data_IF_455945532248
#
_entry.id   IF_455945532248
#
_cell.length_a   1.000
_cell.length_b   1.000
_cell.length_c   1.000
_cell.angle_alpha   90.00
_cell.angle_beta   90.00
_cell.angle_gamma   90.00
#
_symmetry.space_group_name_H-M   'P 1'
#
loop_
_entity.id
_entity.type
_entity.pdbx_description
1 polymer ?
#
# COMPACT_ATOMS: atom_id res chain seq x y z
N UNK A 1 -13.89 38.33 32.35
CA UNK A 1 -13.71 36.84 32.75
C UNK A 1 -13.14 36.55 31.55
N UNK A 2 -11.56 36.23 31.74
CA UNK A 2 -10.19 35.61 30.69
C UNK A 2 -10.53 34.83 29.80
N UNK A 3 -10.72 35.54 28.17
CA UNK A 3 -10.58 34.41 27.25
C UNK A 3 -9.33 33.85 27.14
N UNK A 4 -9.24 32.24 27.79
CA UNK A 4 -8.05 31.48 27.76
C UNK A 4 -7.56 31.12 26.46
N UNK A 5 -7.03 31.95 25.88
CA UNK A 5 -6.19 31.87 24.32
C UNK A 5 -5.55 30.21 24.88
N UNK A 6 -5.86 29.15 24.09
CA UNK A 6 -5.38 27.81 24.17
C UNK A 6 -3.86 28.30 23.87
N UNK A 7 -3.20 27.41 24.58
CA UNK A 7 -1.73 27.75 23.81
C UNK A 7 -1.58 26.53 22.25
N UNK A 8 -0.76 28.25 21.54
CA UNK A 8 0.03 27.10 20.22
C UNK A 8 0.64 26.38 20.25
N UNK A 9 0.93 25.46 21.25
CA UNK A 9 1.83 24.04 21.65
C UNK A 9 0.96 23.00 20.87
N UNK A 10 2.03 22.63 20.50
CA UNK A 10 1.57 21.06 19.48
C UNK A 10 1.41 21.09 18.19
N UNK A 11 1.95 21.43 17.36
CA UNK A 11 2.23 21.22 15.66
C UNK A 11 3.00 20.19 16.09
N UNK A 12 2.90 19.12 17.11
CA UNK A 12 4.19 17.94 16.75
C UNK A 12 3.46 17.61 15.48
N UNK A 13 4.99 17.31 15.01
CA UNK A 13 4.87 16.68 13.66
C UNK A 13 4.60 15.27 13.74
N UNK A 14 3.39 15.20 13.21
CA UNK A 14 2.88 13.86 13.12
C UNK A 14 3.41 12.80 11.86
N UNK A 15 3.76 11.72 12.71
CA UNK A 15 4.25 10.70 11.40
C UNK A 15 3.02 10.48 10.17
N UNK A 16 3.16 10.49 8.91
CA UNK A 16 2.16 10.31 8.45
C UNK A 16 1.82 8.90 8.71
N UNK A 17 0.38 8.37 8.78
CA UNK A 17 0.15 7.10 8.98
C UNK A 17 0.36 5.83 7.96
N UNK A 18 0.66 6.66 6.86
CA UNK A 18 1.01 5.82 5.86
C UNK A 18 2.61 5.46 5.80
N UNK A 19 3.64 6.44 6.60
CA UNK A 19 4.63 6.13 7.02
C UNK A 19 5.36 4.68 7.20
N UNK A 20 5.17 4.28 8.48
CA UNK A 20 5.28 2.91 9.23
C UNK A 20 4.90 2.07 7.74
N UNK A 21 3.29 2.04 7.51
CA UNK A 21 3.61 1.17 6.66
C UNK A 21 4.25 0.85 4.93
N UNK A 22 4.35 1.46 4.77
CA UNK A 22 5.85 1.86 3.78
C UNK A 22 6.83 1.58 3.98
N UNK A 23 7.24 2.01 5.16
CA UNK A 23 8.93 1.45 5.47
C UNK A 23 8.63 -0.48 5.75
N UNK A 24 7.46 -1.17 6.32
CA UNK A 24 7.45 -2.27 6.38
C UNK A 24 7.18 -3.45 5.24
N UNK A 25 6.54 -2.61 4.44
CA UNK A 25 6.56 -2.97 2.55
C UNK A 25 7.93 -3.21 1.97
N UNK A 26 8.97 -2.14 2.48
CA UNK A 26 9.81 -1.72 1.58
C UNK A 26 10.86 -2.94 2.79
N UNK A 27 10.69 -3.28 4.01
CA UNK A 27 11.46 -4.35 4.58
C UNK A 27 10.93 -5.70 4.38
N UNK A 28 10.00 -6.19 3.85
CA UNK A 28 9.41 -7.56 3.58
C UNK A 28 9.77 -7.39 2.32
N UNK A 29 9.82 -6.56 1.29
CA UNK A 29 10.21 -6.88 0.05
C UNK A 29 11.91 -7.17 -0.15
N UNK A 30 12.39 -5.94 0.74
CA UNK A 30 13.84 -6.68 0.47
C UNK A 30 14.12 -8.27 1.54
N UNK A 31 13.47 -8.34 2.46
CA UNK A 31 13.48 -9.88 2.25
C UNK A 31 13.64 -10.74 1.86
N UNK A 32 12.32 -10.99 0.76
CA UNK A 32 12.22 -11.42 -0.15
C UNK A 32 13.38 -11.46 -1.30
N UNK A 33 13.78 -10.38 -1.96
CA UNK A 33 15.81 -10.42 -2.50
C UNK A 33 16.30 -11.07 -1.56
N UNK A 34 16.58 -11.55 0.00
CA UNK A 34 16.95 -12.41 0.57
C UNK A 34 17.22 -13.67 0.37
N UNK A 35 16.06 -14.16 0.88
CA UNK A 35 15.11 -15.41 1.18
C UNK A 35 15.14 -16.11 -0.53
N UNK A 36 14.71 -14.94 -1.18
CA UNK A 36 14.19 -15.96 -2.75
C UNK A 36 15.28 -15.55 -3.71
N UNK A 37 16.47 -15.38 -3.65
CA UNK A 37 17.13 -14.73 -4.61
C UNK A 37 17.18 -15.25 -6.11
N UNK A 38 16.65 -16.42 -6.36
CA UNK A 38 15.93 -17.33 -7.58
C UNK A 38 14.51 -16.95 -8.05
N UNK A 39 14.24 -16.45 -6.90
CA UNK A 39 12.18 -16.19 -7.24
C UNK A 39 11.85 -14.35 -7.29
N UNK A 40 12.57 -13.49 -7.94
CA UNK A 40 12.46 -11.90 -8.13
C UNK A 40 10.90 -11.78 -8.37
N UNK A 41 10.22 -12.70 -8.76
CA UNK A 41 9.13 -12.67 -9.00
C UNK A 41 8.10 -12.05 -7.73
N UNK A 42 8.26 -13.15 -6.38
CA UNK A 42 7.72 -13.10 -5.48
C UNK A 42 7.60 -11.70 -5.21
N UNK A 43 8.99 -10.79 -4.66
CA UNK A 43 9.47 -9.44 -4.57
C UNK A 43 8.25 -8.66 -5.13
N UNK A 44 7.74 -9.28 -6.62
CA UNK A 44 7.70 -7.70 -7.68
C UNK A 44 6.01 -8.30 -7.57
N UNK A 45 5.67 -9.34 -7.33
CA UNK A 45 4.03 -9.56 -7.21
C UNK A 45 3.41 -8.68 -6.12
N UNK A 46 4.40 -8.76 -4.63
CA UNK A 46 3.98 -8.17 -3.60
C UNK A 46 4.48 -6.55 -3.48
N UNK A 47 5.17 -6.26 -4.05
CA UNK A 47 5.65 -4.87 -4.24
C UNK A 47 4.57 -4.41 -5.04
N UNK A 48 4.41 -5.01 -6.33
CA UNK A 48 3.11 -4.27 -7.38
C UNK A 48 1.78 -4.60 -6.54
N UNK A 49 1.55 -5.54 -5.43
CA UNK A 49 0.24 -5.29 -4.75
C UNK A 49 -0.22 -4.10 -3.76
N UNK A 50 1.20 -4.04 -2.96
CA UNK A 50 1.09 -3.14 -1.90
C UNK A 50 1.11 -1.29 -3.14
N UNK A 51 1.61 -1.00 -4.43
CA UNK A 51 1.85 -0.38 -4.80
C UNK A 51 0.26 -0.06 -5.21
N UNK A 52 -0.35 -0.85 -5.85
CA UNK A 52 -1.76 -0.85 -6.80
C UNK A 52 -2.55 -0.27 -5.54
N UNK A 53 -2.15 -0.82 -4.18
CA UNK A 53 -2.97 -0.86 -3.07
C UNK A 53 -3.19 0.63 -2.70
N UNK A 54 -2.10 1.29 -2.40
CA UNK A 54 -1.56 2.56 -1.87
C UNK A 54 -1.98 3.52 -3.34
N UNK A 55 -1.71 3.45 -4.29
CA UNK A 55 -2.60 4.24 -4.94
C UNK A 55 -3.69 4.14 -4.83
N UNK A 56 -4.79 3.27 -5.25
CA UNK A 56 -6.36 3.25 -4.80
C UNK A 56 -6.57 4.21 -3.57
N UNK A 57 -5.66 3.70 -2.28
CA UNK A 57 -6.13 4.41 -1.05
C UNK A 57 -5.21 5.58 -1.35
N UNK A 58 -4.63 6.27 -1.96
CA UNK A 58 -4.42 7.66 -1.80
C UNK A 58 -5.05 8.69 -2.47
N UNK A 59 -6.11 7.73 -3.83
CA UNK A 59 -7.08 8.71 -4.21
C UNK A 59 -8.17 8.61 -3.46
N UNK A 60 -8.35 7.60 -2.68
CA UNK A 60 -9.61 7.32 -1.78
C UNK A 60 -9.72 8.55 -0.44
N UNK A 61 -7.87 8.77 -0.23
CA UNK A 61 -8.10 9.67 1.04
C UNK A 61 -8.27 10.74 0.37
N UNK A 62 -8.05 11.45 -0.59
CA UNK A 62 -7.97 12.93 -0.80
C UNK A 62 -9.91 13.01 -1.32
N UNK A 63 -10.41 12.20 -1.73
CA UNK A 63 -12.02 12.00 -1.81
C UNK A 63 -12.69 11.54 -0.78
N UNK A 64 -12.45 11.09 0.43
CA UNK A 64 -13.39 10.65 1.17
C UNK A 64 -12.50 10.32 2.54
N UNK A 65 -11.56 11.43 3.27
CA UNK A 65 -10.70 11.46 4.03
C UNK A 65 -11.34 10.80 5.44
N UNK A 66 -10.47 10.46 6.18
CA UNK A 66 -10.96 10.03 7.45
C UNK A 66 -11.88 8.97 7.75
N UNK A 67 -12.26 7.94 6.89
CA UNK A 67 -12.84 6.59 6.54
C UNK A 67 -12.45 5.45 7.03
N UNK A 68 -12.42 4.50 8.19
CA UNK A 68 -11.30 3.38 8.24
C UNK A 68 -12.05 2.44 7.51
N UNK A 69 -13.54 2.12 7.19
CA UNK A 69 -14.15 1.64 6.51
C UNK A 69 -13.82 1.72 5.11
N UNK A 70 -13.45 2.57 4.64
CA UNK A 70 -13.44 3.11 2.88
C UNK A 70 -12.22 2.11 2.75
N UNK A 71 -11.17 2.31 3.79
CA UNK A 71 -9.29 1.56 3.40
C UNK A 71 -9.67 0.13 3.29
N UNK A 72 -10.62 -0.10 4.48
CA UNK A 72 -10.98 -1.69 4.32
C UNK A 72 -11.53 -2.37 2.94
N UNK A 73 -12.78 -1.81 2.55
CA UNK A 73 -12.86 -1.80 1.77
C UNK A 73 -12.99 -1.88 0.04
N UNK A 74 -11.77 -0.85 0.24
CA UNK A 74 -10.99 -0.65 -0.91
C UNK A 74 -9.72 -1.52 -1.14
N UNK A 75 -8.85 -2.06 0.11
CA UNK A 75 -8.33 -3.37 0.32
C UNK A 75 -8.95 -4.32 -0.48
N UNK A 76 -10.21 -4.52 0.53
CA UNK A 76 -10.66 -5.59 -0.61
C UNK A 76 -10.33 -5.91 -1.63
N UNK A 77 -11.44 -4.60 -2.57
CA UNK A 77 -11.76 -3.71 -3.82
C UNK A 77 -10.02 -4.55 -4.21
N UNK A 78 -9.00 -4.32 -4.07
CA UNK A 78 -7.50 -4.46 -4.61
C UNK A 78 -7.41 -5.97 -4.34
N UNK A 79 -7.69 -6.56 -3.68
CA UNK A 79 -7.61 -8.27 -3.69
C UNK A 79 -8.08 -8.45 -4.54
N UNK A 80 -9.23 -8.24 -4.49
CA UNK A 80 -10.19 -8.85 -5.87
C UNK A 80 -9.81 -8.41 -7.40
N UNK A 81 -9.59 -7.55 -7.43
CA UNK A 81 -8.85 -7.21 -8.15
C UNK A 81 -7.64 -7.68 -8.87
N UNK A 82 -6.76 -7.50 -7.88
CA UNK A 82 -5.45 -8.93 -8.16
C UNK A 82 -6.16 -10.26 -8.60
N UNK A 83 -6.92 -10.90 -7.82
CA UNK A 83 -7.49 -11.87 -8.01
C UNK A 83 -8.43 -12.04 -9.99
N UNK A 84 -8.78 -10.95 -10.35
CA UNK A 84 -9.43 -11.22 -11.61
C UNK A 84 -8.44 -10.82 -12.53
N UNK A 85 -7.55 -9.95 -12.09
CA UNK A 85 -6.29 -9.97 -12.97
C UNK A 85 -5.09 -11.06 -12.71
N UNK A 86 -4.83 -11.72 -12.08
CA UNK A 86 -4.21 -13.17 -11.99
C UNK A 86 -4.86 -14.09 -12.15
N UNK A 87 -6.68 -14.33 -12.73
CA UNK A 87 -7.16 -15.56 -13.07
C UNK A 87 -7.47 -14.87 -14.67
N UNK A 88 -7.21 -14.26 -15.33
CA UNK A 88 -7.52 -13.34 -16.75
C UNK A 88 -6.34 -12.75 -17.81
N UNK A 89 -6.01 -12.21 -16.82
CA UNK A 89 -4.72 -11.43 -17.97
C UNK A 89 -3.59 -12.49 -17.46
N UNK A 90 -3.00 -12.75 -16.94
CA UNK A 90 -1.84 -13.80 -16.28
C UNK A 90 -1.99 -15.16 -16.43
N UNK A 91 -3.23 -15.66 -16.31
CA UNK A 91 -3.66 -16.99 -16.83
C UNK A 91 -3.40 -17.38 -17.80
N UNK A 92 -3.12 -16.66 -18.63
CA UNK A 92 -3.04 -16.72 -19.83
C UNK A 92 -1.43 -17.01 -20.19
N UNK A 93 -0.43 -16.96 -19.25
CA UNK A 93 0.80 -17.18 -19.24
C UNK A 93 0.87 -18.49 -17.74
N UNK A 94 0.72 -18.29 -16.64
CA UNK A 94 0.14 -19.64 -16.16
C UNK A 94 -0.27 -19.27 -14.60
N UNK A 95 -1.18 -19.68 -14.41
CA UNK A 95 -1.59 -18.95 -12.75
C UNK A 95 -0.95 -19.41 -11.60
N UNK A 96 0.12 -19.01 -10.71
CA UNK A 96 0.96 -19.03 -9.77
C UNK A 96 0.12 -18.66 -8.08
N UNK A 97 -0.79 -19.37 -7.42
CA UNK A 97 -1.30 -18.99 -6.33
C UNK A 97 -0.58 -18.42 -4.99
N UNK A 98 1.22 -18.67 -5.48
CA UNK A 98 2.32 -17.76 -4.56
C UNK A 98 1.96 -16.03 -4.72
N UNK A 99 2.11 -15.68 -6.04
CA UNK A 99 2.06 -14.80 -6.89
C UNK A 99 0.85 -13.49 -6.28
N UNK A 100 0.06 -14.67 -6.40
CA UNK A 100 -1.39 -13.79 -6.35
C UNK A 100 -1.04 -14.07 -4.27
N UNK A 101 -1.13 -14.86 -3.73
CA UNK A 101 -0.73 -14.77 -1.99
C UNK A 101 0.27 -13.41 -1.79
N UNK A 102 1.27 -13.10 -2.72
CA UNK A 102 2.42 -12.38 -2.50
C UNK A 102 1.42 -10.88 -2.83
N UNK A 103 1.14 -10.42 -3.91
CA UNK A 103 0.36 -9.53 -4.32
C UNK A 103 -0.60 -9.22 -3.10
N UNK A 104 -1.33 -10.32 -2.50
CA UNK A 104 -2.74 -10.20 -1.90
C UNK A 104 -1.73 -9.83 -0.32
N UNK A 105 -0.62 -10.29 -0.29
CA UNK A 105 -0.26 -9.85 1.06
C UNK A 105 0.50 -8.29 1.26
N UNK A 106 1.33 -7.68 -0.14
CA UNK A 106 1.24 -6.18 -0.19
C UNK A 106 0.27 -5.59 -0.14
N UNK A 107 -0.85 -5.89 -0.58
CA UNK A 107 -2.39 -5.60 -0.77
C UNK A 107 -2.75 -4.72 1.06
N UNK A 108 -2.59 -6.15 1.53
CA UNK A 108 -3.13 -5.84 3.65
C UNK A 108 -2.27 -4.84 4.27
N UNK A 109 -0.56 -4.95 3.78
CA UNK A 109 -0.11 -4.53 4.53
C UNK A 109 0.13 -2.73 4.08
N UNK A 110 -0.11 -2.46 2.61
CA UNK A 110 -0.36 -1.28 2.35
C UNK A 110 -1.80 -0.71 3.21
N UNK A 111 -3.09 -1.16 3.15
CA UNK A 111 -4.49 -0.75 3.68
C UNK A 111 -3.84 -0.75 4.98
N UNK A 112 -3.32 -1.52 6.08
CA UNK A 112 -3.28 -1.05 7.43
C UNK A 112 -2.81 0.09 7.82
N UNK A 113 -1.48 0.33 6.86
CA UNK A 113 -1.03 1.92 7.38
C UNK A 113 -2.29 3.16 7.23
N UNK A 114 -2.75 2.57 5.93
CA UNK A 114 -4.11 3.72 5.85
C UNK A 114 -5.02 3.92 6.72
N UNK A 115 -5.23 2.86 7.10
CA UNK A 115 -6.46 2.91 8.56
C UNK A 115 -6.65 3.93 9.20
N UNK A 116 -5.25 4.23 9.75
CA UNK A 116 -5.06 5.26 10.71
C UNK A 116 -5.17 6.69 10.17
N UNK A 117 -4.97 7.02 8.84
CA UNK A 117 -5.21 8.11 8.41
C UNK A 117 -5.78 8.96 8.61
N UNK A 118 -6.09 10.56 9.12
CA UNK A 118 -6.85 11.30 9.55
C UNK A 118 -6.90 12.03 8.39
N UNK A 119 -8.19 12.88 8.55
CA UNK A 119 -8.03 14.17 7.27
C UNK A 119 -7.11 14.99 7.37
N UNK A 120 -6.96 15.59 6.20
CA UNK A 120 -5.92 16.13 6.01
C UNK A 120 -4.38 15.79 6.68
N UNK A 121 -4.04 14.64 6.28
CA UNK A 121 -2.65 14.19 7.08
C UNK A 121 -2.01 14.07 5.91
N UNK A 122 -0.92 13.98 5.81
CA UNK A 122 0.12 13.66 4.40
C UNK A 122 0.17 12.66 4.43
N UNK A 123 -0.56 11.56 4.73
CA UNK A 123 -0.48 9.76 4.43
C UNK A 123 -0.62 9.73 2.78
N UNK A 124 -1.64 10.51 2.11
CA UNK A 124 -2.35 10.78 0.86
C UNK A 124 -1.30 10.77 -0.43
N UNK A 125 -0.37 11.69 0.37
CA UNK A 125 1.05 12.14 -0.20
C UNK A 125 2.10 10.89 -0.13
N UNK A 126 2.35 10.64 0.84
CA UNK A 126 3.15 8.96 1.34
C UNK A 126 2.89 8.47 0.79
N UNK A 127 1.51 7.44 0.46
CA UNK A 127 0.61 7.02 -0.44
C UNK A 127 0.99 6.73 -1.77
N UNK A 128 0.39 8.00 -2.08
CA UNK A 128 0.84 8.22 -3.62
C UNK A 128 2.33 8.35 -4.24
N UNK A 129 3.33 8.66 -3.88
CA UNK A 129 4.61 8.32 -3.98
C UNK A 129 5.05 7.01 -3.49
N UNK A 130 5.38 6.71 -2.68
CA UNK A 130 4.85 4.99 -2.67
C UNK A 130 4.18 3.88 -4.00
N UNK A 131 3.28 4.52 -3.98
CA UNK A 131 2.34 3.80 -4.71
C UNK A 131 2.93 3.44 -6.27
N UNK A 132 3.37 4.99 -6.65
CA UNK A 132 4.47 4.93 -8.17
C UNK A 132 5.27 4.17 -8.16
N UNK A 133 6.33 4.22 -6.89
CA UNK A 133 8.13 3.44 -6.76
C UNK A 133 7.29 2.16 -6.77
N UNK A 134 6.49 1.41 -5.63
CA UNK A 134 6.69 0.33 -5.54
C UNK A 134 5.74 -0.77 -6.82
N UNK A 135 4.47 0.32 -7.53
CA UNK A 135 4.11 -0.68 -8.81
C UNK A 135 4.98 -0.29 -9.88
N UNK A 136 5.67 -0.10 -9.93
CA UNK A 136 6.37 0.40 -11.12
C UNK A 136 7.35 -0.60 -11.27
N UNK A 137 8.33 -0.36 -9.42
CA UNK A 137 9.27 -1.25 -9.65
C UNK A 137 8.75 -2.76 -9.34
N UNK A 138 7.64 -3.24 -9.13
CA UNK A 138 6.93 -4.20 -8.56
C UNK A 138 6.93 -5.19 -9.58
N UNK A 139 6.13 -4.11 -10.76
CA UNK A 139 6.07 -4.74 -12.23
C UNK A 139 7.65 -5.01 -12.93
N UNK A 140 8.80 -4.16 -12.70
CA UNK A 140 9.51 -5.05 -13.20
C UNK A 140 10.57 -5.74 -12.87
N UNK A 141 10.17 -5.95 -11.69
CA UNK A 141 11.05 -7.12 -10.73
C UNK A 141 10.22 -8.72 -10.99
N UNK A 142 8.73 -8.07 -11.39
CA UNK A 142 7.85 -9.56 -11.33
C UNK A 142 8.19 -10.13 -12.66
N UNK A 143 8.61 -9.60 -14.31
CA UNK A 143 8.68 -9.86 -15.48
C UNK A 143 9.98 -9.79 -15.51
N UNK A 144 11.08 -9.56 -15.22
CA UNK A 144 12.39 -9.35 -15.14
C UNK A 144 13.17 -10.97 -15.63
#
# INVERSE_FOLDING_TARGET
>A
MSTAQRPAGDALVRVPAALPSVVVVLLVGAAYGVLFPDRTDYAGHFLAGAGGTYALLAVAALVLPGRPRVVVALTWLAVLLGVGTEATIFRLAEFDPVDLANQSLGAVLAGLGMVAAAPRDRSALVAGVAALVLLVGGFVLAFA
#
